data_IF_319409720634
#
_entry.id   IF_319409720634
#
_cell.length_a   1.000
_cell.length_b   1.000
_cell.length_c   1.000
_cell.angle_alpha   90.00
_cell.angle_beta   90.00
_cell.angle_gamma   90.00
#
_symmetry.space_group_name_H-M   'P 1'
#
loop_
_entity.id
_entity.type
_entity.pdbx_description
1 polymer ?
#
# COMPACT_ATOMS: atom_id res chain seq x y z
N UNK A 1 -5.39 -16.19 56.22
CA UNK A 1 -5.65 -15.09 54.99
C UNK A 1 -7.31 -15.20 54.42
N UNK A 2 -8.08 -15.97 54.87
CA UNK A 2 -9.52 -16.36 54.73
C UNK A 2 -10.39 -15.11 55.70
N UNK A 3 -9.82 -14.93 56.55
CA UNK A 3 -10.57 -13.40 57.05
C UNK A 3 -10.32 -11.98 56.46
N UNK A 4 -9.74 -12.16 55.82
CA UNK A 4 -9.14 -10.75 55.13
C UNK A 4 -9.85 -10.43 53.56
N UNK A 5 -10.43 -11.88 53.21
CA UNK A 5 -11.11 -11.75 51.64
C UNK A 5 -12.95 -11.60 51.77
N UNK A 6 -12.94 -12.64 53.62
CA UNK A 6 -14.32 -12.14 53.72
C UNK A 6 -15.18 -11.02 53.98
N UNK A 7 -13.78 -9.97 54.68
CA UNK A 7 -13.90 -8.25 54.81
C UNK A 7 -14.09 -7.67 53.42
N UNK A 8 -13.50 -8.07 52.21
CA UNK A 8 -14.10 -6.98 51.37
C UNK A 8 -14.73 -7.73 50.51
N UNK A 9 -15.70 -8.68 51.08
CA UNK A 9 -16.76 -8.98 49.43
C UNK A 9 -18.57 -8.58 50.76
N UNK A 10 -18.20 -8.42 51.89
CA UNK A 10 -19.06 -8.16 52.86
C UNK A 10 -19.74 -6.85 52.52
N UNK A 11 -20.86 -7.21 52.31
CA UNK A 11 -22.09 -5.55 52.55
C UNK A 11 -22.28 -4.60 53.77
N UNK A 12 -21.30 -3.70 53.57
CA UNK A 12 -21.28 -3.26 54.83
C UNK A 12 -22.67 -2.37 55.65
N UNK A 13 -23.78 -1.62 54.53
CA UNK A 13 -24.57 -1.09 54.58
C UNK A 13 -26.08 -2.64 55.36
N UNK A 14 -26.02 -4.05 55.06
CA UNK A 14 -26.71 -4.96 55.27
C UNK A 14 -25.74 -5.48 57.35
N UNK A 15 -24.50 -4.64 57.05
CA UNK A 15 -23.87 -5.24 58.92
C UNK A 15 -24.35 -4.07 59.47
N UNK A 16 -24.17 -2.80 59.30
CA UNK A 16 -25.10 -1.75 59.53
C UNK A 16 -26.68 -1.56 59.65
N UNK A 17 -27.84 -2.13 58.68
CA UNK A 17 -28.85 -2.48 59.41
C UNK A 17 -28.90 -3.58 60.38
N UNK A 18 -28.40 -4.56 60.22
CA UNK A 18 -28.46 -5.47 61.36
C UNK A 18 -28.29 -5.04 62.93
N UNK A 19 -26.77 -4.69 63.20
CA UNK A 19 -26.39 -3.32 64.18
C UNK A 19 -27.72 -2.75 64.87
N UNK A 20 -28.00 -2.37 63.95
CA UNK A 20 -29.04 -0.95 63.98
C UNK A 20 -30.28 -1.44 64.42
N UNK A 21 -31.37 -2.74 63.81
CA UNK A 21 -32.04 -3.26 64.04
C UNK A 21 -31.72 -3.45 65.68
N UNK A 22 -30.65 -4.63 65.89
CA UNK A 22 -30.17 -5.05 67.13
C UNK A 22 -30.13 -3.80 68.26
N UNK A 23 -30.05 -3.01 68.23
CA UNK A 23 -29.63 -1.54 68.65
C UNK A 23 -30.75 -0.96 69.01
N UNK A 24 -31.83 -1.11 68.13
CA UNK A 24 -33.15 -0.68 68.32
C UNK A 24 -34.13 -1.47 69.44
N UNK A 25 -33.75 -2.91 68.92
CA UNK A 25 -34.62 -4.19 69.60
C UNK A 25 -34.08 -3.93 71.14
N UNK A 26 -32.98 -3.81 71.53
CA UNK A 26 -32.13 -3.55 72.68
C UNK A 26 -32.89 -2.46 73.43
N UNK A 27 -33.06 -1.59 73.13
CA UNK A 27 -33.33 -0.02 73.72
C UNK A 27 -34.74 -0.55 73.92
N UNK A 28 -35.71 -0.18 73.21
CA UNK A 28 -36.97 -0.96 73.43
C UNK A 28 -36.92 -1.86 74.44
N UNK A 29 -36.01 -2.60 74.98
CA UNK A 29 -36.31 -3.84 75.49
C UNK A 29 -36.00 -3.39 77.01
N UNK A 30 -35.15 -2.79 77.03
CA UNK A 30 -34.27 -1.98 78.52
C UNK A 30 -34.62 -1.28 78.89
N UNK A 31 -35.41 -0.18 77.92
CA UNK A 31 -36.08 1.23 78.38
C UNK A 31 -38.38 0.82 78.46
N UNK A 32 -38.33 -0.55 78.22
CA UNK A 32 -40.00 -0.65 77.65
C UNK A 32 -40.52 0.33 77.26
N UNK A 33 -41.32 -0.31 76.29
CA UNK A 33 -42.39 0.49 75.65
C UNK A 33 -43.08 1.52 75.94
N UNK A 34 -43.61 1.30 77.42
CA UNK A 34 -44.80 1.63 77.63
C UNK A 34 -44.46 2.64 78.31
N UNK A 35 -42.81 2.56 78.85
CA UNK A 35 -41.98 4.24 79.73
C UNK A 35 -41.84 5.32 78.44
N UNK A 36 -41.29 4.49 76.83
CA UNK A 36 -40.99 5.20 75.78
C UNK A 36 -42.01 6.31 75.45
N UNK A 37 -43.38 5.75 75.48
CA UNK A 37 -44.47 6.30 74.93
C UNK A 37 -44.81 7.47 76.26
N UNK A 38 -45.09 6.73 77.01
CA UNK A 38 -45.56 7.70 78.27
C UNK A 38 -44.31 8.94 78.48
N UNK A 39 -43.39 9.24 78.23
CA UNK A 39 -42.30 10.42 78.11
C UNK A 39 -42.70 11.15 76.76
N UNK A 40 -43.12 10.64 75.88
CA UNK A 40 -43.39 11.63 74.55
C UNK A 40 -45.20 11.97 74.65
N UNK A 41 -46.00 11.51 75.02
CA UNK A 41 -47.37 11.75 75.78
C UNK A 41 -47.40 12.50 76.79
N UNK A 42 -46.57 12.90 77.75
CA UNK A 42 -46.46 14.15 78.90
C UNK A 42 -46.29 15.64 78.03
N UNK A 43 -47.58 16.32 78.06
CA UNK A 43 -47.38 17.51 78.10
C UNK A 43 -46.97 18.20 79.19
N UNK A 44 -45.97 17.99 80.26
CA UNK A 44 -45.08 18.57 81.15
C UNK A 44 -43.41 18.31 80.72
N UNK A 45 -43.17 17.37 79.56
CA UNK A 45 -41.62 17.39 79.71
C UNK A 45 -41.17 18.09 78.88
N UNK A 46 -40.24 18.98 79.08
CA UNK A 46 -39.06 19.65 79.12
C UNK A 46 -38.51 19.39 77.55
N UNK A 47 -38.42 20.50 76.52
CA UNK A 47 -38.74 20.11 75.42
C UNK A 47 -36.98 19.89 75.22
N UNK A 48 -36.10 20.35 76.12
CA UNK A 48 -34.58 19.85 76.03
C UNK A 48 -34.48 18.34 76.22
N UNK A 49 -35.30 18.11 77.26
CA UNK A 49 -34.88 16.56 77.82
C UNK A 49 -35.61 15.60 76.57
N UNK A 50 -36.54 16.02 75.67
CA UNK A 50 -36.95 15.13 74.52
C UNK A 50 -35.79 15.29 73.46
N UNK A 51 -35.06 16.29 73.33
CA UNK A 51 -33.69 16.99 72.31
C UNK A 51 -32.87 15.88 72.97
N UNK A 52 -32.35 15.90 74.28
CA UNK A 52 -31.30 15.37 74.85
C UNK A 52 -31.57 13.08 75.11
N UNK A 53 -32.58 13.16 74.76
CA UNK A 53 -32.89 11.91 74.39
C UNK A 53 -32.77 11.27 73.14
N UNK A 54 -33.11 12.12 71.85
CA UNK A 54 -32.96 11.81 70.64
C UNK A 54 -31.38 11.74 70.40
N UNK A 55 -31.24 12.79 70.47
CA UNK A 55 -29.45 13.22 70.24
C UNK A 55 -28.81 11.91 71.09
N UNK A 56 -28.86 11.51 72.20
CA UNK A 56 -28.17 10.45 72.82
C UNK A 56 -29.09 8.99 72.17
N UNK A 57 -30.42 8.72 71.67
CA UNK A 57 -30.43 7.53 70.92
C UNK A 57 -30.23 6.87 69.64
N UNK A 58 -29.96 8.67 69.03
CA UNK A 58 -29.68 8.38 67.20
C UNK A 58 -28.26 8.90 67.14
N UNK A 59 -27.28 9.03 68.08
CA UNK A 59 -26.12 9.20 67.94
C UNK A 59 -24.83 8.15 67.88
N UNK A 60 -25.74 6.82 68.70
CA UNK A 60 -24.65 5.58 68.18
C UNK A 60 -25.01 5.11 66.70
N UNK A 61 -26.35 5.27 66.39
CA UNK A 61 -26.71 4.55 64.91
C UNK A 61 -26.33 5.87 63.85
N UNK A 62 -25.95 7.07 63.93
CA UNK A 62 -25.26 7.53 63.32
C UNK A 62 -23.52 7.39 62.89
N UNK A 63 -23.27 6.89 64.00
CA UNK A 63 -21.75 6.37 64.16
C UNK A 63 -21.76 5.24 63.34
N UNK A 64 -22.64 4.16 63.20
CA UNK A 64 -22.54 2.41 62.96
C UNK A 64 -22.49 2.85 61.58
N UNK A 65 -23.45 3.76 61.08
CA UNK A 65 -23.42 4.10 59.84
C UNK A 65 -22.65 5.32 59.20
N UNK A 66 -21.88 5.97 59.82
CA UNK A 66 -21.08 6.55 59.34
C UNK A 66 -19.39 5.83 59.09
N UNK A 67 -19.32 5.17 59.91
CA UNK A 67 -18.41 3.43 59.82
C UNK A 67 -18.70 2.69 58.51
N UNK A 68 -19.81 2.52 58.33
CA UNK A 68 -20.47 1.51 57.60
C UNK A 68 -19.92 2.36 56.10
N UNK A 69 -20.27 3.52 55.76
CA UNK A 69 -20.23 4.49 54.64
C UNK A 69 -18.49 4.40 54.65
N UNK A 70 -17.49 4.54 55.65
CA UNK A 70 -16.14 5.12 55.00
C UNK A 70 -15.55 3.85 55.02
N UNK A 71 -16.40 2.42 55.37
CA UNK A 71 -15.83 1.19 54.95
C UNK A 71 -16.10 1.00 53.62
N UNK A 72 -17.16 1.04 53.47
CA UNK A 72 -18.08 0.75 51.76
C UNK A 72 -17.52 1.36 50.76
N UNK A 73 -16.95 2.92 50.95
CA UNK A 73 -16.21 3.51 50.44
C UNK A 73 -14.51 3.11 50.31
N UNK A 74 -14.23 2.58 51.05
CA UNK A 74 -12.89 2.13 50.94
C UNK A 74 -12.36 0.56 50.14
N UNK A 75 -14.02 0.28 49.53
CA UNK A 75 -13.94 -1.20 49.44
C UNK A 75 -13.98 -0.42 47.69
N UNK A 76 -14.68 0.13 47.56
CA UNK A 76 -15.21 0.79 45.79
C UNK A 76 -13.77 1.61 45.49
N UNK A 77 -13.03 1.86 46.13
CA UNK A 77 -11.75 2.32 45.88
C UNK A 77 -10.53 1.30 45.57
N UNK A 78 -10.47 0.78 46.34
CA UNK A 78 -9.86 -0.54 46.27
C UNK A 78 -10.27 -1.47 44.76
N UNK A 79 -11.51 -2.09 44.44
CA UNK A 79 -11.84 -2.33 42.94
C UNK A 79 -11.46 -1.46 42.32
N UNK A 80 -11.50 0.00 42.49
CA UNK A 80 -11.45 0.80 41.49
C UNK A 80 -9.59 0.89 40.94
N UNK A 81 -8.82 0.96 42.02
CA UNK A 81 -7.48 0.37 41.77
C UNK A 81 -7.47 -1.03 40.99
N UNK A 82 -7.89 -1.88 41.54
CA UNK A 82 -7.71 -3.28 40.81
C UNK A 82 -8.19 -2.89 39.40
N UNK A 83 -9.33 -2.74 38.85
CA UNK A 83 -9.74 -2.10 37.98
C UNK A 83 -8.51 -1.10 36.54
N UNK A 84 -8.34 -0.20 37.46
CA UNK A 84 -7.18 0.43 36.64
C UNK A 84 -5.75 -0.16 36.59
N UNK A 85 -5.36 -1.03 37.14
CA UNK A 85 -4.27 -2.29 37.07
C UNK A 85 -4.43 -2.87 36.13
N UNK A 86 -5.55 -3.53 35.96
CA UNK A 86 -5.36 -4.47 34.53
C UNK A 86 -5.93 -3.78 33.63
N UNK A 87 -6.81 -2.63 33.81
CA UNK A 87 -6.90 -1.83 32.07
C UNK A 87 -5.12 -1.32 31.82
N UNK A 88 -4.42 -0.87 32.82
CA UNK A 88 -3.11 -0.67 32.38
C UNK A 88 -2.27 -1.48 32.14
N UNK A 89 -2.78 -3.05 32.18
CA UNK A 89 -2.10 -4.33 31.60
C UNK A 89 -2.65 -4.49 30.27
N UNK A 90 -4.16 -4.37 30.22
CA UNK A 90 -4.57 -4.47 28.69
C UNK A 90 -4.32 -3.38 27.74
N UNK A 91 -3.43 -1.80 27.85
CA UNK A 91 -3.18 -1.30 27.71
C UNK A 91 -2.04 -1.21 26.89
N UNK A 92 -1.29 -1.59 27.86
CA UNK A 92 0.01 -2.38 27.35
C UNK A 92 0.38 -3.16 26.98
N UNK A 93 -0.86 -4.44 26.62
CA UNK A 93 -0.67 -5.37 25.59
C UNK A 93 -1.14 -5.14 24.77
N UNK A 94 -1.95 -4.06 24.49
CA UNK A 94 -2.46 -3.21 23.16
C UNK A 94 -1.14 -2.56 22.37
N UNK A 95 -0.23 -1.64 23.20
CA UNK A 95 0.11 -1.13 22.31
C UNK A 95 1.38 -1.76 22.28
N UNK A 96 1.83 -3.23 23.00
CA UNK A 96 2.44 -3.95 22.54
C UNK A 96 2.12 -5.03 20.77
N UNK A 97 1.02 -5.09 21.25
CA UNK A 97 0.65 -6.02 19.71
C UNK A 97 0.39 -4.29 18.24
N UNK A 98 0.33 -3.52 18.34
CA UNK A 98 0.05 -1.88 17.79
C UNK A 98 1.72 -2.08 17.31
N UNK A 99 2.64 -2.09 18.63
CA UNK A 99 4.20 -1.75 17.99
C UNK A 99 4.23 -3.28 16.48
N UNK A 100 3.95 -4.58 17.21
CA UNK A 100 4.42 -5.24 15.72
C UNK A 100 3.43 -5.56 15.51
N UNK A 101 2.08 -4.75 14.82
CA UNK A 101 1.39 -4.77 13.90
C UNK A 101 2.08 -3.73 12.61
N UNK A 102 2.57 -2.54 13.23
CA UNK A 102 3.58 -1.47 12.45
C UNK A 102 4.85 -1.84 11.99
N UNK A 103 5.34 -2.44 13.09
CA UNK A 103 6.91 -3.46 12.82
C UNK A 103 6.54 -3.95 10.95
N UNK A 104 5.30 -5.27 11.45
CA UNK A 104 5.12 -5.86 10.33
C UNK A 104 4.45 -4.84 8.84
N UNK A 105 3.92 -4.27 9.34
CA UNK A 105 3.50 -3.26 8.10
C UNK A 105 4.54 -2.19 7.25
N UNK A 106 5.64 -1.52 8.02
CA UNK A 106 6.62 -1.37 7.96
C UNK A 106 7.80 -2.59 6.41
N UNK A 107 7.50 -4.11 7.55
CA UNK A 107 8.52 -4.77 6.43
C UNK A 107 7.10 -5.01 5.14
N UNK A 108 6.28 -5.24 4.93
CA UNK A 108 5.06 -5.05 4.05
C UNK A 108 5.27 -4.17 3.32
N UNK A 109 5.19 -2.99 3.38
CA UNK A 109 5.59 -1.72 2.47
C UNK A 109 7.20 -1.87 1.71
N UNK A 110 7.92 -2.28 2.46
CA UNK A 110 9.08 -2.36 1.80
C UNK A 110 9.19 -3.61 1.00
N UNK A 111 8.73 -4.73 1.23
CA UNK A 111 8.01 -5.56 0.27
C UNK A 111 7.70 -5.83 -0.70
N UNK A 112 6.96 -4.76 -0.45
CA UNK A 112 5.92 -4.07 -1.90
C UNK A 112 6.30 -3.31 -2.60
N UNK A 113 7.29 -2.66 -2.05
CA UNK A 113 8.41 -1.21 -3.36
C UNK A 113 9.20 -2.20 -3.71
N UNK A 114 9.88 -2.99 -3.35
CA UNK A 114 11.03 -3.69 -3.98
C UNK A 114 10.29 -5.03 -5.08
N UNK A 115 8.98 -5.41 -4.54
CA UNK A 115 8.53 -6.46 -5.96
C UNK A 115 7.56 -5.36 -6.88
N UNK A 116 7.71 -4.94 -6.81
CA UNK A 116 7.48 -3.27 -7.58
C UNK A 116 8.39 -2.94 -8.25
N UNK A 117 9.53 -2.96 -7.81
CA UNK A 117 10.24 -2.55 -8.64
C UNK A 117 10.97 -3.53 -9.38
N UNK A 118 10.99 -4.89 -8.80
CA UNK A 118 11.45 -5.91 -9.68
C UNK A 118 10.65 -6.52 -10.97
N UNK A 119 9.02 -6.49 -11.02
CA UNK A 119 8.04 -6.64 -11.80
C UNK A 119 8.45 -5.30 -12.44
N UNK A 120 8.59 -4.00 -12.49
CA UNK A 120 9.09 -3.06 -13.32
C UNK A 120 9.94 -3.52 -14.19
N UNK A 121 10.69 -3.86 -13.59
CA UNK A 121 12.34 -4.09 -14.62
C UNK A 121 12.10 -5.29 -15.08
N UNK A 122 11.27 -6.41 -15.05
CA UNK A 122 11.35 -7.30 -15.85
C UNK A 122 9.96 -7.14 -17.03
N UNK A 123 9.25 -5.84 -16.62
CA UNK A 123 8.19 -4.92 -17.51
C UNK A 123 8.99 -4.60 -18.45
N UNK A 124 9.80 -3.65 -18.19
CA UNK A 124 10.97 -2.81 -19.01
C UNK A 124 11.50 -3.97 -20.13
N UNK A 125 12.39 -4.63 -19.33
CA UNK A 125 13.15 -5.61 -20.25
C UNK A 125 11.98 -6.20 -21.35
N UNK A 126 10.96 -6.90 -21.12
CA UNK A 126 9.92 -7.30 -21.74
C UNK A 126 9.39 -6.33 -23.09
N UNK A 127 9.29 -5.23 -22.53
CA UNK A 127 9.04 -4.25 -23.94
C UNK A 127 10.29 -3.98 -24.42
N UNK A 128 11.87 -4.05 -23.69
CA UNK A 128 12.82 -3.72 -24.97
C UNK A 128 13.16 -4.51 -25.75
N UNK A 129 12.82 -5.64 -25.65
CA UNK A 129 12.67 -7.56 -26.20
C UNK A 129 12.21 -7.51 -26.84
N UNK A 130 10.83 -6.88 -26.68
CA UNK A 130 9.69 -7.05 -28.13
C UNK A 130 10.16 -6.14 -29.28
N UNK A 131 10.81 -4.84 -28.66
CA UNK A 131 11.04 -3.84 -29.95
C UNK A 131 12.27 -4.38 -30.45
N UNK A 132 13.34 -5.05 -30.05
CA UNK A 132 14.49 -5.46 -30.95
C UNK A 132 13.98 -6.87 -31.85
N UNK A 133 13.04 -7.80 -30.53
CA UNK A 133 12.30 -8.47 -31.97
C UNK A 133 11.64 -8.12 -33.14
N UNK A 134 11.31 -7.22 -32.96
CA UNK A 134 10.26 -6.54 -34.40
C UNK A 134 11.16 -6.07 -34.75
N UNK A 135 12.44 -5.71 -34.49
CA UNK A 135 13.14 -4.91 -35.31
C UNK A 135 14.13 -5.95 -36.30
N UNK A 136 14.81 -6.70 -35.63
CA UNK A 136 15.10 -8.25 -36.17
C UNK A 136 13.96 -8.74 -37.63
N UNK A 137 12.84 -8.96 -36.93
CA UNK A 137 11.84 -9.36 -37.64
C UNK A 137 11.75 -8.73 -39.59
N UNK A 138 11.79 -7.25 -38.98
CA UNK A 138 11.47 -6.08 -40.15
C UNK A 138 13.08 -6.78 -41.01
N UNK A 139 14.41 -6.88 -40.38
CA UNK A 139 15.73 -6.72 -41.09
C UNK A 139 15.49 -8.23 -42.39
N UNK A 140 15.35 -9.34 -41.25
CA UNK A 140 14.72 -10.80 -42.19
C UNK A 140 13.53 -10.34 -42.97
N UNK A 141 12.76 -9.68 -43.50
CA UNK A 141 11.78 -9.15 -44.22
C UNK A 141 12.41 -8.51 -45.43
N UNK A 142 13.80 -7.76 -45.40
CA UNK A 142 14.62 -7.07 -46.45
C UNK A 142 15.74 -7.71 -46.78
N UNK A 143 16.06 -9.45 -46.45
CA UNK A 143 17.43 -9.78 -46.76
C UNK A 143 16.91 -10.52 -47.97
N UNK A 144 17.94 -10.03 -49.12
CA UNK A 144 17.42 -10.25 -50.09
C UNK A 144 17.82 -12.10 -50.14
N UNK A 145 18.70 -12.80 -49.27
CA UNK A 145 18.76 -14.26 -49.36
C UNK A 145 18.25 -14.42 -48.53
N UNK A 146 17.19 -13.91 -48.10
CA UNK A 146 15.93 -14.53 -47.40
C UNK A 146 14.25 -14.90 -47.93
N UNK A 147 13.81 -15.58 -47.22
CA UNK A 147 12.75 -16.60 -47.74
C UNK A 147 11.56 -15.93 -48.46
N UNK A 148 11.73 -14.02 -48.07
CA UNK A 148 10.88 -13.59 -48.99
C UNK A 148 11.46 -12.54 -49.46
N UNK A 149 12.36 -11.75 -50.48
CA UNK A 149 13.21 -10.66 -50.77
C UNK A 149 12.25 -9.26 -50.33
N UNK A 150 11.70 -8.53 -49.65
CA UNK A 150 11.22 -7.58 -50.20
C UNK A 150 12.25 -6.47 -50.16
N UNK A 151 12.02 -5.69 -51.40
CA UNK A 151 12.75 -4.55 -51.16
C UNK A 151 12.02 -3.12 -50.15
N UNK A 152 12.64 -2.36 -50.15
CA UNK A 152 12.34 -0.98 -49.28
C UNK A 152 11.38 -0.41 -49.90
N UNK A 153 9.93 -0.07 -48.98
CA UNK A 153 9.05 0.91 -49.73
C UNK A 153 8.35 1.46 -48.73
N UNK A 154 7.05 2.11 -49.04
CA UNK A 154 6.45 3.28 -47.82
C UNK A 154 6.22 2.38 -46.33
N UNK A 155 5.59 1.20 -46.47
CA UNK A 155 5.32 0.55 -45.25
C UNK A 155 6.38 0.43 -44.37
N UNK A 156 7.63 -0.02 -45.32
CA UNK A 156 8.77 -0.06 -44.66
C UNK A 156 9.47 1.34 -43.63
N UNK A 157 9.46 1.94 -44.09
CA UNK A 157 9.45 3.76 -43.60
C UNK A 157 8.75 3.42 -42.41
N UNK A 158 7.27 3.92 -42.58
CA UNK A 158 6.53 3.47 -41.71
C UNK A 158 6.45 2.75 -40.30
N UNK A 159 6.94 1.69 -40.87
CA UNK A 159 7.41 0.57 -39.16
C UNK A 159 8.34 1.01 -39.01
N UNK A 160 9.80 1.76 -39.58
CA UNK A 160 10.76 2.36 -39.11
C UNK A 160 10.58 2.98 -37.65
N UNK A 161 9.44 4.38 -38.41
CA UNK A 161 9.00 5.86 -37.21
C UNK A 161 8.06 4.67 -36.81
N UNK A 162 7.50 3.78 -36.38
CA UNK A 162 6.84 2.86 -35.41
C UNK A 162 7.88 2.57 -34.57
N UNK A 163 8.79 1.66 -35.11
CA UNK A 163 9.62 1.19 -33.91
C UNK A 163 10.33 2.48 -33.05
N UNK A 164 10.49 3.65 -33.94
CA UNK A 164 11.41 4.57 -33.24
C UNK A 164 10.42 5.26 -32.05
N UNK A 165 9.13 5.29 -32.44
CA UNK A 165 8.25 6.04 -31.02
C UNK A 165 8.16 5.54 -30.32
N UNK A 166 7.59 3.59 -30.51
CA UNK A 166 7.86 2.67 -29.73
C UNK A 166 9.18 2.76 -28.50
N UNK A 167 10.29 3.00 -29.35
CA UNK A 167 11.06 2.68 -28.89
C UNK A 167 11.51 4.11 -27.66
N UNK A 168 11.29 5.19 -27.95
CA UNK A 168 11.44 6.63 -27.53
C UNK A 168 10.82 6.70 -25.64
N UNK A 169 9.99 5.72 -25.75
CA UNK A 169 9.20 5.43 -24.75
C UNK A 169 9.98 4.71 -23.23
N UNK A 170 10.63 3.29 -24.09
CA UNK A 170 11.44 2.34 -23.24
C UNK A 170 12.83 2.46 -23.08
N UNK A 171 13.65 2.83 -24.27
CA UNK A 171 14.80 3.27 -24.51
C UNK A 171 15.45 4.79 -24.43
N UNK A 172 16.68 5.22 -24.03
CA UNK A 172 17.14 6.18 -24.09
C UNK A 172 16.86 7.14 -25.35
N UNK A 173 17.16 8.18 -25.53
CA UNK A 173 17.13 8.99 -26.78
C UNK A 173 17.74 8.57 -27.99
N UNK A 174 19.23 8.10 -27.63
CA UNK A 174 19.81 7.13 -28.82
C UNK A 174 19.52 6.31 -29.64
N UNK A 175 19.00 5.47 -28.84
CA UNK A 175 18.05 4.13 -29.86
C UNK A 175 16.93 4.74 -30.60
N UNK A 176 16.39 5.84 -30.17
CA UNK A 176 15.47 6.25 -30.74
C UNK A 176 16.24 7.48 -32.01
N UNK A 177 17.15 8.26 -31.54
CA UNK A 177 18.03 8.85 -33.02
C UNK A 177 18.39 8.04 -33.86
N UNK A 178 18.94 6.80 -33.80
CA UNK A 178 19.18 5.85 -34.65
C UNK A 178 18.23 5.56 -35.28
N UNK A 179 17.51 4.42 -34.98
CA UNK A 179 16.09 4.05 -35.42
C UNK A 179 15.37 4.94 -36.74
N UNK A 180 15.80 6.65 -36.27
CA UNK A 180 15.21 7.77 -37.19
C UNK A 180 15.76 7.48 -38.58
N UNK A 181 17.43 7.86 -37.71
CA UNK A 181 18.89 7.54 -39.32
C UNK A 181 18.01 6.59 -40.20
N UNK A 182 17.64 5.56 -39.44
CA UNK A 182 17.40 4.06 -40.68
C UNK A 182 16.20 4.71 -41.13
N UNK A 183 15.05 5.41 -40.65
CA UNK A 183 13.74 5.56 -41.44
C UNK A 183 13.99 6.75 -42.73
N UNK A 184 15.06 7.76 -42.06
CA UNK A 184 15.16 8.90 -42.90
C UNK A 184 16.49 8.15 -44.07
N UNK A 185 17.39 7.56 -44.15
CA UNK A 185 17.81 6.74 -45.02
C UNK A 185 16.87 6.00 -45.98
N UNK A 186 16.12 5.24 -45.31
CA UNK A 186 14.39 4.55 -46.37
C UNK A 186 14.08 6.02 -47.00
N UNK A 187 14.22 6.97 -46.53
CA UNK A 187 12.56 7.56 -47.22
C UNK A 187 13.76 8.44 -48.74
N UNK A 188 14.90 8.62 -48.16
CA UNK A 188 16.10 8.94 -49.14
C UNK A 188 15.81 7.58 -50.23
N UNK A 189 16.05 6.37 -49.77
CA UNK A 189 16.47 5.32 -50.73
C UNK A 189 14.83 5.57 -51.50
N UNK A 190 13.74 5.42 -51.18
CA UNK A 190 12.55 5.59 -52.02
C UNK A 190 12.56 6.69 -52.77
N UNK A 191 13.03 8.14 -52.31
CA UNK A 191 12.82 9.42 -52.92
C UNK A 191 13.99 9.15 -54.37
N UNK A 192 14.50 8.52 -53.96
CA UNK A 192 15.67 8.08 -55.05
C UNK A 192 15.28 6.88 -56.12
N UNK A 193 14.59 5.97 -55.73
CA UNK A 193 14.05 5.01 -57.06
C UNK A 193 12.64 6.24 -57.44
N UNK A 194 11.88 6.89 -56.90
CA UNK A 194 10.75 7.71 -57.29
C UNK A 194 11.65 8.56 -58.85
N UNK A 195 12.64 9.43 -58.15
CA UNK A 195 12.93 10.14 -59.37
C UNK A 195 13.71 9.63 -60.57
N UNK A 196 14.49 8.14 -59.74
CA UNK A 196 15.65 7.48 -61.09
C UNK A 196 14.43 6.33 -61.63
N UNK A 197 13.54 6.43 -62.00
CA UNK A 197 12.27 4.96 -62.77
C UNK A 197 13.81 4.18 -63.78
N UNK A 198 13.62 2.96 -63.64
CA UNK A 198 14.50 2.53 -64.68
C UNK A 198 13.83 2.40 -66.07
N UNK A 199 14.80 2.55 -66.68
CA UNK A 199 14.24 2.31 -68.59
C UNK A 199 13.55 1.53 -68.83
N UNK A 200 12.42 1.54 -69.36
CA UNK A 200 11.60 -0.21 -69.47
C UNK A 200 11.37 -0.27 -70.85
N UNK A 201 11.66 -0.86 -71.88
CA UNK A 201 11.66 -1.80 -73.17
C UNK A 201 10.73 -2.40 -73.58
N UNK A 202 10.53 -2.05 -74.86
CA UNK A 202 9.46 -3.88 -75.22
C UNK A 202 10.55 -4.91 -75.32
N UNK A 203 10.28 -6.33 -75.12
CA UNK A 203 10.94 -7.12 -75.74
C UNK A 203 10.68 -8.27 -76.67
N UNK A 204 9.99 -7.43 -77.31
CA UNK A 204 9.08 -7.58 -78.88
C UNK A 204 8.46 -8.40 -78.99
N UNK A 205 7.69 -9.08 -77.60
CA UNK A 205 6.48 -10.01 -77.36
C UNK A 205 5.64 -9.08 -76.68
N UNK A 206 5.78 -8.19 -76.43
CA UNK A 206 4.22 -7.49 -75.81
C UNK A 206 4.64 -7.03 -74.48
N UNK A 207 5.65 -7.47 -74.07
CA UNK A 207 6.39 -7.19 -72.44
C UNK A 207 6.68 -6.04 -72.40
N UNK A 208 6.84 -5.19 -70.95
CA UNK A 208 7.54 -4.56 -70.88
C UNK A 208 8.59 -4.86 -70.08
N UNK A 209 10.02 -4.78 -70.27
CA UNK A 209 11.49 -5.31 -69.69
C UNK A 209 12.28 -4.62 -69.32
N UNK A 210 13.11 -4.29 -68.29
CA UNK A 210 14.20 -3.09 -67.82
C UNK A 210 15.25 -3.35 -69.29
N UNK A 211 15.44 -2.66 -69.68
CA UNK A 211 16.80 -1.75 -70.62
C UNK A 211 17.70 -2.41 -70.20
N UNK A 212 18.82 -3.14 -70.62
CA UNK A 212 20.22 -3.13 -70.57
C UNK A 212 20.93 -2.12 -70.91
N UNK A 213 21.27 -1.14 -70.53
CA UNK A 213 21.55 0.06 -70.87
C UNK A 213 22.62 0.83 -69.75
N UNK A 214 23.51 1.49 -70.05
CA UNK A 214 24.15 1.74 -69.24
C UNK A 214 23.69 2.87 -67.96
N UNK A 215 22.50 3.51 -68.28
CA UNK A 215 21.87 4.33 -67.51
C UNK A 215 21.28 3.49 -66.36
N UNK A 216 20.65 2.42 -66.68
CA UNK A 216 19.74 1.47 -65.82
C UNK A 216 20.61 0.48 -65.04
N UNK A 217 22.18 0.69 -65.69
CA UNK A 217 23.05 -0.16 -64.94
C UNK A 217 23.61 0.83 -63.91
N UNK A 218 24.26 2.25 -63.89
CA UNK A 218 24.33 2.89 -63.02
C UNK A 218 22.84 3.35 -61.93
N UNK A 219 21.77 3.39 -61.95
CA UNK A 219 21.05 3.43 -61.08
C UNK A 219 20.64 1.88 -60.46
N UNK A 220 21.05 0.87 -60.70
CA UNK A 220 21.31 -0.14 -60.13
C UNK A 220 22.40 -0.31 -59.24
N UNK A 221 23.53 0.49 -59.52
CA UNK A 221 24.63 0.48 -58.52
C UNK A 221 24.48 1.40 -57.74
N UNK A 222 24.00 3.01 -57.40
CA UNK A 222 23.24 3.54 -56.66
C UNK A 222 22.29 3.21 -55.55
N UNK A 223 21.07 2.10 -56.77
CA UNK A 223 20.28 1.69 -55.53
C UNK A 223 20.71 0.89 -54.88
N UNK A 224 21.86 0.02 -55.11
CA UNK A 224 22.29 -1.09 -54.27
C UNK A 224 23.11 -0.75 -53.60
N UNK A 225 24.12 0.62 -53.21
CA UNK A 225 24.68 1.28 -52.75
C UNK A 225 23.75 1.71 -51.66
N UNK A 226 23.03 2.43 -51.45
CA UNK A 226 21.66 2.79 -50.52
C UNK A 226 21.32 2.03 -49.90
N UNK A 227 21.06 0.74 -50.60
CA UNK A 227 20.39 -0.32 -49.78
C UNK A 227 21.14 -1.02 -48.87
N UNK A 228 22.57 -1.29 -48.96
CA UNK A 228 23.87 -1.73 -48.46
C UNK A 228 24.11 -0.83 -46.95
N UNK A 229 23.94 0.59 -47.55
CA UNK A 229 24.20 1.46 -46.29
C UNK A 229 22.96 1.47 -45.21
N UNK A 230 21.62 1.64 -45.55
CA UNK A 230 20.81 1.28 -45.11
C UNK A 230 20.95 -0.41 -44.05
N UNK A 231 21.67 -1.49 -44.77
CA UNK A 231 21.39 -2.82 -44.76
C UNK A 231 22.91 -3.01 -43.41
N UNK A 232 23.37 -2.05 -43.44
CA UNK A 232 24.81 -1.76 -42.50
C UNK A 232 24.69 -1.65 -40.87
N UNK A 233 23.26 -1.17 -40.78
CA UNK A 233 22.72 -0.53 -39.60
C UNK A 233 21.93 -2.33 -39.09
N UNK A 234 21.68 -3.08 -39.38
CA UNK A 234 21.64 -4.23 -39.26
C UNK A 234 22.61 -5.59 -39.21
N UNK A 235 23.81 -5.09 -39.01
CA UNK A 235 24.66 -6.25 -38.92
C UNK A 235 24.62 -6.72 -37.58
N UNK A 236 24.79 -7.45 -37.62
CA UNK A 236 24.90 -8.65 -35.77
C UNK A 236 26.07 -7.45 -34.87
N UNK A 237 27.36 -6.73 -35.92
CA UNK A 237 27.99 -5.87 -34.39
C UNK A 237 27.00 -4.80 -34.31
N UNK A 238 26.76 -3.67 -35.26
CA UNK A 238 25.85 -2.61 -35.19
C UNK A 238 24.90 -2.76 -34.18
N UNK A 239 23.45 -3.86 -33.97
CA UNK A 239 23.03 -4.47 -33.49
C UNK A 239 23.02 -4.36 -32.06
N UNK A 240 24.03 -5.19 -32.30
CA UNK A 240 24.78 -5.97 -30.73
C UNK A 240 25.25 -4.27 -29.66
N UNK A 241 25.80 -3.91 -30.08
CA UNK A 241 26.52 -2.27 -29.78
C UNK A 241 25.04 -1.35 -29.01
N UNK A 242 24.09 -1.04 -30.20
CA UNK A 242 23.20 -0.43 -29.89
C UNK A 242 22.12 -1.13 -28.43
N UNK A 243 21.60 -2.27 -28.76
CA UNK A 243 20.44 -2.72 -28.03
C UNK A 243 21.32 -3.13 -26.48
N UNK A 244 22.62 -3.88 -26.73
CA UNK A 244 23.04 -5.09 -25.32
C UNK A 244 22.81 -3.99 -24.56
N UNK A 245 23.74 -2.25 -24.77
CA UNK A 245 23.76 -1.20 -23.80
C UNK A 245 22.80 -1.25 -22.87
N UNK A 246 20.86 -1.42 -23.33
CA UNK A 246 19.87 -0.89 -22.66
C UNK A 246 19.67 -2.47 -22.54
N UNK A 247 19.79 -3.40 -23.07
CA UNK A 247 18.96 -4.56 -22.32
C UNK A 247 19.72 -5.58 -20.90
N UNK A 248 20.59 -5.25 -20.59
CA UNK A 248 21.30 -5.30 -18.86
C UNK A 248 20.40 -4.06 -18.07
N UNK A 249 18.92 -4.33 -17.51
CA UNK A 249 18.34 -4.14 -16.71
C UNK A 249 18.62 -3.30 -15.23
N UNK A 250 19.64 -2.17 -15.47
CA UNK A 250 20.39 -2.02 -14.20
C UNK A 250 19.69 -0.77 -13.83
N UNK A 251 18.57 -0.26 -14.66
CA UNK A 251 18.22 1.07 -14.70
C UNK A 251 16.67 1.11 -13.23
N UNK A 252 17.13 1.80 -12.26
CA UNK A 252 16.39 2.14 -10.99
C UNK A 252 15.05 2.81 -11.50
N UNK A 253 14.19 2.68 -11.11
CA UNK A 253 12.70 3.52 -11.26
C UNK A 253 13.03 4.47 -10.32
N UNK A 254 12.84 5.55 -11.27
CA UNK A 254 12.60 6.83 -10.36
C UNK A 254 10.97 6.95 -9.39
N UNK A 255 11.25 5.70 -8.51
CA UNK A 255 10.14 5.73 -7.06
C UNK A 255 11.02 6.56 -6.01
N UNK A 256 10.39 7.74 -6.13
CA UNK A 256 10.49 8.70 -4.92
C UNK A 256 10.53 8.00 -3.67
N UNK A 257 10.97 7.46 -2.62
CA UNK A 257 10.23 7.17 -1.37
C UNK A 257 9.76 8.25 -0.62
#
# INVERSE_FOLDING_TARGET
>A
MAFRDTWKRMNWLRVAGTVTLAYATWIVWVLGWERIRGFFQNTGTELNAVGDFLAGTFAPVALIWLCAAVLTQRQELNDTRDQFAESKRVTDEQLKVIHSQNALLALQHNQAVENAKKAYKVSLFDKRFQIYEKFIAFDNEHDPNGPLPKDYDKDSYQTMVRLMHEASFVFDKAIADWLWEIAVQIDEYLTFIASHPLELGNDGHGNMIELNNAENAHIRTMRGGLRDAIRDHFEPANRIEMFWRYLDVSDQPLIAG
#
